data_IF_288971459679
#
_entry.id   IF_288971459679
#
_cell.length_a   1.000
_cell.length_b   1.000
_cell.length_c   1.000
_cell.angle_alpha   90.00
_cell.angle_beta   90.00
_cell.angle_gamma   90.00
#
_symmetry.space_group_name_H-M   'P 1'
#
loop_
_entity.id
_entity.type
_entity.pdbx_description
1 polymer ?
#
# COMPACT_ATOMS: atom_id res chain seq x y z
N UNK A 1 -66.56 85.06 -49.61
CA UNK A 1 -65.81 87.30 -49.57
C UNK A 1 -65.11 86.77 -48.12
N UNK A 2 -63.77 87.04 -48.05
CA UNK A 2 -62.54 87.76 -47.96
C UNK A 2 -62.77 88.49 -46.73
N UNK A 3 -62.05 88.52 -46.08
CA UNK A 3 -60.94 89.60 -45.21
C UNK A 3 -60.58 89.09 -44.35
N UNK A 4 -59.17 88.63 -44.35
CA UNK A 4 -57.82 89.17 -43.75
C UNK A 4 -57.81 89.57 -42.55
N UNK A 5 -55.96 88.63 -42.18
CA UNK A 5 -55.25 89.11 -41.11
C UNK A 5 -55.35 90.02 -40.25
N UNK A 6 -55.82 90.20 -38.52
CA UNK A 6 -55.31 91.03 -38.12
C UNK A 6 -54.61 90.07 -36.62
N UNK A 7 -52.82 90.23 -37.35
CA UNK A 7 -51.65 90.02 -36.49
C UNK A 7 -51.66 91.18 -35.52
N UNK A 8 -52.41 90.94 -33.88
CA UNK A 8 -51.37 92.37 -32.79
C UNK A 8 -50.73 91.40 -32.17
N UNK A 9 -49.33 91.41 -32.46
CA UNK A 9 -48.21 91.17 -30.84
C UNK A 9 -48.77 91.60 -29.41
N UNK A 10 -47.90 90.73 -28.82
CA UNK A 10 -47.42 91.23 -27.74
C UNK A 10 -47.40 90.01 -26.29
N UNK A 11 -46.35 89.37 -26.34
CA UNK A 11 -46.17 89.17 -24.65
C UNK A 11 -47.14 87.79 -24.18
N UNK A 12 -46.31 86.80 -24.36
CA UNK A 12 -46.32 85.35 -23.79
C UNK A 12 -46.05 85.82 -22.43
N UNK A 13 -46.47 85.75 -21.43
CA UNK A 13 -46.37 85.95 -20.42
C UNK A 13 -46.46 84.26 -19.56
N UNK A 14 -45.08 83.44 -19.55
CA UNK A 14 -44.96 82.18 -19.34
C UNK A 14 -44.74 82.42 -17.65
N UNK A 15 -45.88 81.91 -16.90
CA UNK A 15 -46.40 81.73 -15.90
C UNK A 15 -45.85 80.16 -15.36
N UNK A 16 -44.07 80.22 -14.97
CA UNK A 16 -43.97 79.14 -14.30
C UNK A 16 -43.51 79.15 -12.76
N UNK A 17 -44.79 79.50 -12.33
CA UNK A 17 -45.24 79.42 -10.78
C UNK A 17 -44.62 77.64 -10.26
N UNK A 18 -43.47 77.93 -10.10
CA UNK A 18 -42.80 76.74 -9.44
C UNK A 18 -43.64 76.84 -7.89
N UNK A 19 -44.30 75.63 -8.08
CA UNK A 19 -44.48 75.29 -6.28
C UNK A 19 -43.47 74.67 -5.86
N UNK A 20 -43.13 76.19 -5.00
CA UNK A 20 -42.02 75.13 -3.66
C UNK A 20 -43.12 74.46 -2.91
N UNK A 21 -42.44 73.49 -2.34
CA UNK A 21 -43.25 72.91 -1.08
C UNK A 21 -42.55 73.55 -0.07
N UNK A 22 -43.42 74.17 0.51
CA UNK A 22 -44.35 75.19 1.41
C UNK A 22 -44.41 74.51 2.63
N UNK A 23 -43.65 74.48 3.47
CA UNK A 23 -44.16 73.83 4.81
C UNK A 23 -45.43 74.13 5.61
N UNK A 24 -46.06 72.95 5.30
CA UNK A 24 -47.72 73.47 5.68
C UNK A 24 -47.82 72.78 6.68
N UNK A 25 -47.76 73.09 8.22
CA UNK A 25 -47.83 73.19 9.59
C UNK A 25 -49.05 72.34 9.97
N UNK A 26 -48.55 71.23 10.60
CA UNK A 26 -49.46 70.50 11.45
C UNK A 26 -50.81 69.22 11.04
N UNK A 27 -50.53 68.39 10.38
CA UNK A 27 -51.22 67.44 10.89
C UNK A 27 -50.23 66.35 11.53
N UNK A 28 -50.91 66.64 12.89
CA UNK A 28 -50.05 66.10 14.13
C UNK A 28 -49.75 64.35 14.00
N UNK A 29 -48.13 64.35 13.92
CA UNK A 29 -47.87 63.06 13.18
C UNK A 29 -46.06 63.05 12.41
N UNK A 30 -46.21 64.20 11.75
CA UNK A 30 -45.00 64.50 10.65
C UNK A 30 -43.63 64.39 11.10
N UNK A 31 -43.56 65.20 13.04
CA UNK A 31 -42.21 65.31 13.09
C UNK A 31 -41.46 63.84 13.02
N UNK A 32 -41.89 62.59 13.65
CA UNK A 32 -41.26 61.80 13.56
C UNK A 32 -41.18 61.06 12.48
N UNK A 33 -41.42 60.94 10.86
CA UNK A 33 -40.93 60.54 9.60
C UNK A 33 -39.94 61.44 9.27
N UNK A 34 -39.66 62.47 9.50
CA UNK A 34 -38.76 62.93 8.66
C UNK A 34 -37.17 63.22 10.17
N UNK A 35 -37.59 62.81 11.38
CA UNK A 35 -36.56 62.51 11.73
C UNK A 35 -35.81 61.08 11.90
N UNK A 36 -36.92 59.94 11.62
CA UNK A 36 -36.64 59.03 11.78
C UNK A 36 -35.68 58.27 9.97
N UNK A 37 -36.47 58.99 9.20
CA UNK A 37 -35.79 58.98 7.81
C UNK A 37 -34.13 59.57 7.84
N UNK A 38 -33.78 61.33 8.98
CA UNK A 38 -32.23 61.52 8.78
C UNK A 38 -31.96 60.36 9.54
N UNK A 39 -32.37 59.99 10.41
CA UNK A 39 -31.51 58.63 11.30
C UNK A 39 -31.48 57.69 10.87
N UNK A 40 -32.04 57.50 9.94
CA UNK A 40 -31.80 56.20 8.57
C UNK A 40 -30.73 56.55 7.71
N UNK A 41 -30.39 57.53 7.41
CA UNK A 41 -29.99 58.15 6.69
C UNK A 41 -28.04 57.67 6.93
N UNK A 42 -28.38 58.41 8.85
CA UNK A 42 -27.06 58.53 9.75
C UNK A 42 -26.64 56.81 9.89
N UNK A 43 -27.52 56.15 9.93
CA UNK A 43 -27.42 54.65 10.08
C UNK A 43 -26.66 54.03 8.84
N UNK A 44 -26.88 54.27 7.91
CA UNK A 44 -26.05 53.85 6.62
C UNK A 44 -25.25 54.40 5.98
N UNK A 45 -24.90 55.76 6.60
CA UNK A 45 -23.17 55.87 6.76
C UNK A 45 -22.65 55.80 7.59
N UNK A 46 -22.95 54.98 9.11
CA UNK A 46 -22.42 54.61 9.87
C UNK A 46 -22.35 53.15 9.67
N UNK A 47 -22.79 52.08 8.60
CA UNK A 47 -23.28 50.88 8.76
C UNK A 47 -22.04 50.59 7.07
N UNK A 48 -21.84 51.60 6.63
CA UNK A 48 -20.82 51.87 5.32
C UNK A 48 -19.59 52.14 5.77
N UNK A 49 -19.32 52.97 6.64
CA UNK A 49 -18.06 53.29 7.73
C UNK A 49 -17.33 51.84 8.04
N UNK A 50 -18.65 51.19 9.09
CA UNK A 50 -18.36 50.16 9.72
C UNK A 50 -17.72 48.58 8.62
N UNK A 51 -18.73 49.02 7.77
CA UNK A 51 -18.07 47.51 6.68
C UNK A 51 -16.76 48.21 6.09
N UNK A 52 -16.56 49.27 5.64
CA UNK A 52 -14.93 49.59 5.00
C UNK A 52 -14.44 49.37 5.96
N UNK A 53 -14.44 49.60 7.24
CA UNK A 53 -13.66 49.34 8.44
C UNK A 53 -13.25 47.90 8.58
N UNK A 54 -14.52 46.95 8.44
CA UNK A 54 -14.28 45.31 8.57
C UNK A 54 -13.58 45.17 7.60
N UNK A 55 -13.89 45.65 5.90
CA UNK A 55 -12.98 45.33 4.70
C UNK A 55 -11.52 45.58 5.67
N UNK A 56 -10.82 46.26 5.98
CA UNK A 56 -9.74 46.95 5.97
C UNK A 56 -9.30 46.09 7.04
N UNK A 57 -10.16 45.74 8.09
CA UNK A 57 -9.87 45.12 9.17
C UNK A 57 -9.57 43.45 8.56
N UNK A 58 -10.37 42.92 7.54
CA UNK A 58 -10.26 42.04 6.94
C UNK A 58 -9.16 41.68 5.85
N UNK A 59 -8.69 42.47 5.29
CA UNK A 59 -7.74 42.91 4.37
C UNK A 59 -6.61 42.83 5.29
N UNK A 60 -6.30 43.37 6.67
CA UNK A 60 -5.28 43.52 7.76
C UNK A 60 -5.22 42.23 8.46
N UNK A 61 -6.13 41.27 8.61
CA UNK A 61 -6.49 40.33 9.21
C UNK A 61 -6.74 38.85 8.59
N UNK A 62 -6.70 39.42 6.96
CA UNK A 62 -6.12 37.88 6.06
C UNK A 62 -4.86 37.40 6.98
N UNK A 63 -4.73 36.11 7.52
CA UNK A 63 -3.47 35.28 7.40
C UNK A 63 -3.58 35.53 5.83
N UNK A 64 -2.08 35.79 5.55
CA UNK A 64 -1.86 36.19 4.38
C UNK A 64 -2.49 35.04 3.54
N UNK A 65 -2.94 36.13 1.87
CA UNK A 65 -3.95 34.96 0.72
C UNK A 65 -2.07 34.33 -0.05
N UNK A 66 -1.49 33.46 1.23
CA UNK A 66 -0.34 33.15 0.94
C UNK A 66 -0.23 31.63 1.74
N UNK A 67 -1.03 31.17 1.84
CA UNK A 67 -1.28 29.97 2.91
C UNK A 67 -1.84 28.69 2.19
N UNK A 68 -3.21 28.73 1.94
CA UNK A 68 -3.84 27.97 1.57
C UNK A 68 -3.41 27.33 0.04
N UNK A 69 -3.61 28.57 -0.82
CA UNK A 69 -2.95 27.67 -1.97
C UNK A 69 -1.67 27.07 -2.54
N UNK A 70 -0.20 27.77 -1.26
CA UNK A 70 0.85 26.46 -1.28
C UNK A 70 0.46 25.10 -0.69
N UNK A 71 -0.35 25.47 0.68
CA UNK A 71 -0.50 24.03 0.98
C UNK A 71 -1.60 23.02 -0.35
N UNK A 72 -2.23 23.35 -0.78
CA UNK A 72 -2.65 22.76 -1.60
C UNK A 72 -2.02 21.92 -2.85
N UNK A 73 -0.71 22.75 -3.06
CA UNK A 73 -0.23 22.59 -4.22
C UNK A 73 1.12 21.71 -3.37
N UNK A 74 1.49 21.83 -2.04
CA UNK A 74 2.69 20.75 -1.66
C UNK A 74 1.66 19.98 -0.90
N UNK A 75 0.61 19.84 -0.94
CA UNK A 75 -0.49 18.19 -0.80
C UNK A 75 -0.42 17.66 -1.79
N UNK A 76 -0.90 18.23 -2.93
CA UNK A 76 -0.43 17.76 -4.48
C UNK A 76 0.46 17.21 -4.85
N UNK A 77 1.92 18.09 -4.37
CA UNK A 77 3.20 17.35 -4.56
C UNK A 77 3.62 16.28 -3.68
N UNK A 78 3.18 16.46 -2.22
CA UNK A 78 3.22 15.39 -1.69
C UNK A 78 2.23 13.78 -2.31
N UNK A 79 1.03 14.01 -2.77
CA UNK A 79 0.63 12.77 -3.36
C UNK A 79 1.10 12.32 -4.04
N UNK A 80 2.07 13.05 -5.13
CA UNK A 80 2.67 12.57 -6.37
C UNK A 80 4.01 12.07 -5.92
N UNK A 81 4.35 12.70 -4.87
CA UNK A 81 5.76 11.82 -4.44
C UNK A 81 5.64 10.28 -3.77
N UNK A 82 4.11 10.39 -2.86
CA UNK A 82 3.50 9.05 -2.17
C UNK A 82 3.09 8.10 -3.47
N UNK A 83 2.68 8.43 -4.34
CA UNK A 83 1.89 7.83 -5.56
C UNK A 83 3.11 6.73 -6.01
N UNK A 84 4.34 7.64 -6.58
CA UNK A 84 5.16 7.06 -7.02
C UNK A 84 5.80 6.18 -6.01
N UNK A 85 6.05 6.08 -4.66
CA UNK A 85 6.49 5.81 -3.83
C UNK A 85 5.95 4.64 -3.63
N UNK A 86 4.60 4.43 -3.40
CA UNK A 86 4.05 3.24 -3.55
C UNK A 86 4.00 2.09 -5.26
N UNK A 87 3.99 2.50 -5.96
CA UNK A 87 4.33 1.91 -7.58
C UNK A 87 5.69 1.50 -7.11
N UNK A 88 7.06 1.63 -6.73
CA UNK A 88 8.55 2.05 -6.37
C UNK A 88 8.28 0.40 -5.59
N UNK A 89 7.59 0.86 -4.26
CA UNK A 89 7.02 -0.35 -3.54
C UNK A 89 7.16 -1.73 -3.83
N UNK A 90 5.75 -1.34 -4.78
CA UNK A 90 5.08 -2.82 -5.09
C UNK A 90 5.75 -3.37 -6.15
N UNK A 91 6.47 -2.27 -6.83
CA UNK A 91 7.36 -3.50 -7.93
C UNK A 91 8.36 -4.23 -7.15
N UNK A 92 8.94 -3.49 -6.16
CA UNK A 92 10.46 -3.88 -5.37
C UNK A 92 9.27 -5.42 -4.68
N UNK A 93 8.33 -5.39 -4.63
CA UNK A 93 7.25 -6.45 -3.36
C UNK A 93 7.19 -7.63 -4.62
N UNK A 94 7.06 -7.06 -6.02
CA UNK A 94 6.71 -8.23 -6.87
C UNK A 94 8.08 -8.99 -7.17
N UNK A 95 9.13 -8.14 -7.02
CA UNK A 95 10.09 -9.02 -7.60
C UNK A 95 10.96 -9.91 -6.61
N UNK A 96 10.25 -9.18 -5.16
CA UNK A 96 11.24 -10.05 -3.80
C UNK A 96 10.07 -11.49 -4.28
N UNK A 97 8.66 -10.98 -4.38
CA UNK A 97 7.65 -12.48 -4.12
C UNK A 97 8.32 -13.22 -5.17
N UNK A 98 8.36 -13.20 -6.31
CA UNK A 98 9.10 -13.88 -7.19
C UNK A 98 10.88 -14.10 -7.38
N UNK A 99 11.34 -13.59 -6.34
CA UNK A 99 12.42 -13.72 -6.12
C UNK A 99 12.59 -15.09 -5.10
N UNK A 100 11.33 -15.06 -3.64
CA UNK A 100 11.04 -16.09 -2.95
C UNK A 100 9.73 -17.19 -3.32
N UNK A 101 9.18 -17.16 -4.51
CA UNK A 101 8.35 -17.93 -4.57
C UNK A 101 9.26 -19.28 -5.55
N UNK A 102 10.08 -18.82 -6.86
CA UNK A 102 10.52 -19.69 -7.63
C UNK A 102 11.66 -20.61 -7.14
N UNK A 103 12.45 -20.10 -6.18
CA UNK A 103 13.47 -21.05 -5.47
C UNK A 103 13.13 -21.75 -4.51
N UNK A 104 12.03 -21.57 -3.98
CA UNK A 104 11.12 -22.12 -2.63
C UNK A 104 10.68 -23.50 -3.10
N UNK A 105 9.94 -23.36 -4.23
CA UNK A 105 9.38 -24.26 -5.35
C UNK A 105 10.39 -25.32 -5.44
N UNK A 106 11.13 -24.77 -6.15
CA UNK A 106 12.21 -25.64 -6.89
C UNK A 106 13.53 -26.18 -5.62
N UNK A 107 13.67 -25.49 -4.22
CA UNK A 107 14.51 -25.83 -3.16
C UNK A 107 12.88 -27.33 -3.18
N UNK A 108 12.10 -27.20 -2.30
CA UNK A 108 11.70 -28.00 -2.13
C UNK A 108 11.31 -29.45 -3.05
N UNK A 109 11.00 -28.81 -4.17
CA UNK A 109 11.16 -30.79 -5.57
C UNK A 109 12.70 -31.14 -5.13
N UNK A 110 13.54 -30.86 -5.63
CA UNK A 110 15.08 -31.06 -5.34
C UNK A 110 15.27 -31.81 -3.67
N UNK A 111 14.91 -31.03 -3.31
CA UNK A 111 14.40 -31.95 -1.33
C UNK A 111 14.07 -33.31 -1.35
N UNK A 112 12.78 -33.07 -1.80
CA UNK A 112 11.82 -34.34 -2.33
C UNK A 112 12.40 -35.39 -2.77
N UNK A 113 13.04 -34.84 -4.13
CA UNK A 113 13.53 -35.58 -5.14
C UNK A 113 14.83 -36.44 -4.21
N UNK A 114 15.77 -35.72 -3.66
CA UNK A 114 16.86 -36.50 -2.75
C UNK A 114 16.61 -37.32 -1.68
N UNK A 115 15.26 -36.43 -1.20
CA UNK A 115 15.42 -37.86 0.36
C UNK A 115 14.37 -38.89 -0.33
N UNK A 116 13.80 -39.00 -1.30
CA UNK A 116 13.36 -40.46 -2.66
C UNK A 116 14.25 -40.82 -2.65
N UNK A 117 14.91 -40.59 -3.25
CA UNK A 117 16.41 -41.25 -3.80
C UNK A 117 17.17 -42.33 -2.22
N UNK A 118 17.32 -40.87 -1.34
CA UNK A 118 17.93 -41.63 -0.40
C UNK A 118 17.37 -42.61 0.59
N UNK A 119 16.05 -42.55 0.76
CA UNK A 119 14.93 -43.42 0.98
C UNK A 119 15.38 -44.86 0.31
N UNK A 120 15.01 -44.78 -0.57
CA UNK A 120 14.98 -45.90 -2.00
C UNK A 120 16.51 -46.58 -1.85
N UNK A 121 17.83 -45.87 -1.93
CA UNK A 121 18.93 -46.35 -1.26
C UNK A 121 19.16 -47.17 -0.28
N UNK A 122 18.29 -46.78 1.07
CA UNK A 122 18.72 -47.25 2.32
C UNK A 122 17.71 -48.79 2.45
N UNK A 123 16.58 -48.37 1.77
CA UNK A 123 15.44 -49.75 1.59
C UNK A 123 16.12 -50.94 0.62
N UNK A 124 16.76 -50.48 -0.51
CA UNK A 124 17.92 -51.67 -1.15
C UNK A 124 18.90 -52.30 -0.40
N UNK A 125 19.62 -51.61 0.56
CA UNK A 125 20.37 -51.91 1.01
C UNK A 125 20.47 -53.19 2.19
N UNK A 126 19.26 -52.65 2.94
CA UNK A 126 18.53 -53.41 3.69
C UNK A 126 18.98 -54.55 3.30
N UNK A 127 17.64 -54.75 2.12
CA UNK A 127 17.56 -56.08 0.82
C UNK A 127 18.77 -56.57 0.51
N UNK A 128 19.63 -55.98 0.39
CA UNK A 128 20.83 -56.51 0.36
C UNK A 128 21.56 -57.41 1.39
N UNK A 129 21.66 -56.73 2.37
CA UNK A 129 22.08 -57.39 3.69
C UNK A 129 21.12 -58.36 4.30
N UNK A 130 19.91 -58.56 4.07
CA UNK A 130 18.96 -59.73 3.73
C UNK A 130 19.35 -60.83 3.15
N UNK A 131 19.80 -60.48 1.97
CA UNK A 131 20.01 -61.47 0.92
C UNK A 131 21.73 -62.08 1.50
N UNK A 132 22.55 -61.33 1.81
CA UNK A 132 23.71 -61.55 2.46
C UNK A 132 23.37 -62.52 3.93
N UNK A 133 22.87 -61.70 4.14
CA UNK A 133 22.22 -62.69 5.78
C UNK A 133 21.88 -64.41 5.50
N UNK A 134 20.68 -64.24 4.80
CA UNK A 134 20.43 -65.96 4.20
C UNK A 134 21.70 -66.58 3.50
N UNK A 135 22.61 -66.04 2.85
CA UNK A 135 24.00 -66.49 2.06
C UNK A 135 24.52 -66.76 3.24
N UNK A 136 25.08 -65.75 4.34
CA UNK A 136 25.88 -66.39 5.55
C UNK A 136 25.24 -67.40 6.44
N UNK A 137 23.95 -68.18 6.40
CA UNK A 137 23.52 -69.06 7.20
C UNK A 137 24.68 -70.58 6.64
N UNK A 138 24.67 -70.80 5.70
CA UNK A 138 25.43 -71.58 4.49
C UNK A 138 27.12 -72.09 5.76
N UNK A 139 27.57 -70.79 5.60
CA UNK A 139 28.70 -70.80 6.54
C UNK A 139 28.78 -70.67 7.65
N UNK A 140 27.54 -69.90 8.61
CA UNK A 140 27.34 -69.96 9.95
C UNK A 140 25.94 -70.23 10.47
N UNK A 141 26.06 -71.52 10.70
CA UNK A 141 24.85 -72.58 10.95
C UNK A 141 23.77 -71.67 11.90
N UNK A 142 24.38 -71.71 13.07
CA UNK A 142 23.85 -71.12 14.05
C UNK A 142 23.47 -69.35 14.10
N UNK A 143 23.72 -68.71 12.68
CA UNK A 143 23.15 -67.33 12.91
C UNK A 143 22.00 -67.53 12.65
N UNK A 144 21.04 -66.62 13.78
CA UNK A 144 19.68 -66.26 13.67
C UNK A 144 19.06 -64.99 13.38
N UNK A 145 18.54 -65.59 12.13
CA UNK A 145 18.08 -64.48 11.06
C UNK A 145 17.36 -63.53 11.83
N UNK A 146 16.41 -63.86 12.53
CA UNK A 146 15.29 -63.30 13.27
C UNK A 146 15.72 -62.79 14.48
N UNK A 147 16.72 -62.38 14.55
CA UNK A 147 18.21 -61.51 15.46
C UNK A 147 18.76 -60.21 14.91
N UNK A 148 18.77 -60.45 13.50
CA UNK A 148 19.45 -59.99 13.22
C UNK A 148 19.21 -58.53 12.70
N UNK A 149 19.94 -57.20 12.85
CA UNK A 149 19.19 -56.22 12.61
C UNK A 149 20.25 -55.61 11.27
N UNK A 150 19.31 -55.63 9.96
CA UNK A 150 19.81 -55.31 8.85
C UNK A 150 19.90 -53.97 8.44
N UNK A 151 19.29 -52.85 9.62
CA UNK A 151 19.82 -51.59 9.38
C UNK A 151 21.39 -51.26 9.76
N UNK A 152 22.12 -51.91 10.77
CA UNK A 152 23.53 -51.71 11.21
C UNK A 152 23.99 -52.76 10.42
N UNK A 153 25.34 -52.25 10.69
CA UNK A 153 26.70 -53.22 9.96
C UNK A 153 27.08 -54.70 10.31
N UNK A 154 25.89 -55.03 11.44
CA UNK A 154 26.20 -56.28 11.73
C UNK A 154 26.53 -57.44 10.65
N UNK A 155 25.92 -57.42 9.60
CA UNK A 155 26.41 -58.61 8.89
C UNK A 155 26.99 -58.36 7.89
N UNK A 156 27.81 -57.12 8.14
CA UNK A 156 29.02 -56.40 7.08
C UNK A 156 30.15 -57.41 8.20
N UNK A 157 30.01 -56.89 8.78
CA UNK A 157 30.85 -57.21 10.40
C UNK A 157 31.31 -58.92 10.13
N UNK A 158 30.21 -59.68 10.24
CA UNK A 158 29.96 -61.05 10.52
C UNK A 158 30.58 -61.95 8.92
N UNK A 159 30.24 -60.89 7.57
CA UNK A 159 30.70 -61.04 6.49
C UNK A 159 32.21 -61.30 6.68
N UNK A 160 32.63 -59.99 7.13
CA UNK A 160 34.45 -60.17 6.99
C UNK A 160 34.64 -60.91 7.91
N UNK A 161 34.21 -61.25 9.39
CA UNK A 161 34.74 -62.33 9.68
C UNK A 161 34.48 -64.20 9.09
N UNK A 162 33.45 -64.24 8.17
CA UNK A 162 33.71 -65.53 7.50
C UNK A 162 34.51 -65.62 6.63
N UNK A 163 35.06 -64.12 5.61
CA UNK A 163 35.97 -64.18 4.89
C UNK A 163 37.43 -64.59 5.16
N UNK A 164 37.24 -63.79 6.76
CA UNK A 164 38.63 -64.23 7.13
C UNK A 164 39.54 -65.19 7.82
N UNK A 165 37.90 -65.99 8.65
CA UNK A 165 38.35 -67.03 8.31
C UNK A 165 38.97 -68.50 7.29
N UNK A 166 38.03 -68.01 6.30
CA UNK A 166 38.18 -69.17 4.78
C UNK A 166 39.47 -68.42 4.09
N UNK A 167 39.93 -67.20 4.23
CA UNK A 167 41.10 -66.82 4.04
C UNK A 167 42.30 -67.64 4.83
N UNK A 168 42.21 -68.01 6.16
CA UNK A 168 43.43 -68.60 7.05
C UNK A 168 42.99 -70.20 6.63
N UNK A 169 42.23 -70.76 6.64
CA UNK A 169 41.89 -72.14 6.46
C UNK A 169 42.52 -72.35 4.66
N UNK A 170 42.04 -71.91 3.62
CA UNK A 170 43.24 -71.69 2.79
C UNK A 170 44.77 -71.69 2.48
N UNK A 171 44.99 -70.80 3.35
CA UNK A 171 46.50 -70.50 3.84
C UNK A 171 47.31 -71.55 4.29
N UNK A 172 46.96 -71.89 5.50
CA UNK A 172 46.95 -73.79 6.22
C UNK A 172 47.05 -74.98 4.97
N UNK A 173 46.01 -74.60 3.90
CA UNK A 173 45.94 -76.02 3.30
C UNK A 173 47.27 -76.38 2.50
N UNK A 174 47.62 -74.41 1.78
CA UNK A 174 48.22 -74.25 0.98
C UNK A 174 50.09 -74.19 1.52
N UNK A 175 50.17 -74.20 3.11
CA UNK A 175 51.27 -74.31 3.53
C UNK A 175 51.59 -76.31 3.56
N UNK A 176 50.52 -76.98 3.98
CA UNK A 176 50.96 -78.26 4.35
C UNK A 176 50.96 -78.60 2.90
N UNK A 177 51.10 -78.54 1.85
CA UNK A 177 51.03 -78.73 0.43
C UNK A 177 52.21 -78.36 -0.32
N UNK A 178 52.99 -77.83 0.20
CA UNK A 178 54.58 -77.56 0.50
C UNK A 178 55.35 -78.28 0.97
N UNK A 179 55.01 -78.57 2.18
CA UNK A 179 55.89 -79.39 3.65
C UNK A 179 55.83 -81.01 2.72
N UNK A 180 54.81 -81.81 2.06
CA UNK A 180 55.01 -83.34 1.65
C UNK A 180 55.25 -83.46 0.13
#
# INVERSE_FOLDING_TARGET
MQSRLSQVNVKKECSHQANQVEETEETQGGNDYKSLFEKAKQKVDELIKDKDALLAAAETKHFNGHGLENDLDDIALQVDCLIREVDQRNKENDELHSQVSVPTSLSMYTLAFSLSVFLSLILSLIELRQNIGRLLITYVPALDLGQVNYECNVVDEILEQVLSTMEYVEAERRGDEARN
#
